data_IF_328477656322
#
_entry.id   IF_328477656322
#
_cell.length_a   1.000
_cell.length_b   1.000
_cell.length_c   1.000
_cell.angle_alpha   90.00
_cell.angle_beta   90.00
_cell.angle_gamma   90.00
#
_symmetry.space_group_name_H-M   'P 1'
#
loop_
_entity.id
_entity.type
_entity.pdbx_description
1 polymer ?
#
# COMPACT_ATOMS: atom_id res chain seq x y z
N UNK A 1 5.81 24.13 10.65
CA UNK A 1 7.15 24.63 10.27
C UNK A 1 7.51 25.51 10.56
N UNK A 2 6.92 26.79 10.01
CA UNK A 2 6.82 28.17 10.67
C UNK A 2 7.27 28.07 12.13
N UNK A 3 6.19 28.06 12.80
CA UNK A 3 6.30 28.16 14.68
C UNK A 3 7.59 27.41 14.36
N UNK A 4 8.13 26.25 14.23
CA UNK A 4 9.22 25.40 14.54
C UNK A 4 10.65 26.61 14.57
N UNK A 5 10.61 27.56 12.89
CA UNK A 5 11.39 28.07 13.15
C UNK A 5 11.42 29.40 13.73
N UNK A 6 10.44 30.12 14.29
CA UNK A 6 10.37 30.95 14.79
C UNK A 6 10.76 31.08 16.04
N UNK A 7 10.83 29.48 16.93
CA UNK A 7 11.49 29.26 18.35
C UNK A 7 12.67 28.54 18.11
N UNK A 8 13.16 29.26 16.72
CA UNK A 8 14.81 28.80 16.93
C UNK A 8 15.42 27.45 15.73
N UNK A 9 14.67 26.55 15.78
CA UNK A 9 14.52 25.35 14.81
C UNK A 9 16.07 25.68 13.90
N UNK A 10 16.83 25.22 13.62
CA UNK A 10 17.96 24.62 12.30
C UNK A 10 17.40 24.73 11.35
N UNK A 11 16.66 23.29 11.37
CA UNK A 11 15.88 22.08 10.49
C UNK A 11 14.43 21.78 10.89
N UNK A 12 13.67 22.01 9.92
CA UNK A 12 12.54 20.74 9.98
C UNK A 12 12.62 20.21 9.01
N UNK A 13 12.17 18.96 9.62
CA UNK A 13 12.25 17.77 8.83
C UNK A 13 10.37 17.08 9.13
N UNK A 14 9.83 17.32 7.42
CA UNK A 14 8.35 16.80 7.65
C UNK A 14 8.72 14.72 7.24
N UNK A 15 7.80 14.41 9.07
CA UNK A 15 7.83 12.82 8.69
C UNK A 15 5.93 12.72 8.42
N UNK A 16 5.90 11.87 6.99
CA UNK A 16 4.69 11.64 6.79
C UNK A 16 4.51 10.20 6.40
N UNK A 17 4.43 9.47 7.59
CA UNK A 17 3.60 7.58 7.24
C UNK A 17 2.99 7.74 6.04
N UNK A 18 2.38 8.37 5.78
CA UNK A 18 1.33 7.94 4.98
C UNK A 18 1.44 9.64 3.86
N UNK A 19 2.09 9.83 2.53
CA UNK A 19 1.89 10.69 1.77
C UNK A 19 1.14 10.84 0.86
N UNK A 20 0.06 11.50 1.27
CA UNK A 20 -1.19 11.80 0.49
C UNK A 20 -1.11 12.43 -1.05
N UNK A 21 -2.81 12.24 -1.79
CA UNK A 21 -1.98 13.07 -2.92
C UNK A 21 -0.93 12.50 -4.21
N UNK A 22 -0.14 11.27 -3.58
CA UNK A 22 0.68 10.24 -4.64
C UNK A 22 0.08 9.90 -5.70
N UNK A 23 -1.67 9.33 -5.37
CA UNK A 23 -2.11 8.19 -6.58
C UNK A 23 -2.87 9.66 -7.67
N UNK A 24 -2.59 10.77 -7.74
CA UNK A 24 -2.79 11.56 -8.55
C UNK A 24 -1.79 12.83 -9.30
N UNK A 25 -0.87 11.01 -9.82
CA UNK A 25 0.38 11.09 -10.39
C UNK A 25 0.21 11.83 -11.81
N UNK A 26 -1.15 12.04 -12.23
CA UNK A 26 -1.44 12.71 -13.55
C UNK A 26 -2.59 13.02 -13.71
N UNK A 27 -2.65 14.02 -14.73
CA UNK A 27 -4.25 13.95 -14.92
C UNK A 27 -4.82 12.59 -15.42
N UNK A 28 -6.09 12.07 -15.32
CA UNK A 28 -6.98 11.46 -15.09
C UNK A 28 -7.78 11.89 -16.44
N UNK A 29 -8.52 12.74 -16.73
CA UNK A 29 -9.27 13.71 -17.14
C UNK A 29 -8.94 14.90 -17.66
N UNK A 30 -9.20 15.10 -18.79
CA UNK A 30 -9.15 17.03 -19.69
C UNK A 30 -9.64 17.73 -18.32
N UNK A 31 -8.79 18.73 -18.26
CA UNK A 31 -9.02 19.90 -17.05
C UNK A 31 -8.48 19.46 -15.82
N UNK A 32 -7.92 18.14 -15.35
CA UNK A 32 -7.31 17.89 -14.14
C UNK A 32 -5.91 18.50 -13.69
N UNK A 33 -6.00 18.93 -12.54
CA UNK A 33 -4.67 19.22 -11.88
C UNK A 33 -4.12 17.42 -11.37
N UNK A 34 -2.32 17.96 -11.69
CA UNK A 34 -1.66 16.79 -11.29
C UNK A 34 -1.15 17.27 -9.42
N UNK A 35 -2.45 17.03 -9.12
CA UNK A 35 -2.19 16.93 -7.60
C UNK A 35 -1.06 16.57 -6.49
N UNK A 36 -0.45 15.55 -6.90
CA UNK A 36 0.98 15.06 -6.77
C UNK A 36 2.15 16.28 -6.64
N UNK A 37 2.10 16.67 -7.79
CA UNK A 37 3.13 17.97 -8.29
C UNK A 37 2.85 18.90 -6.89
N UNK A 38 1.31 20.00 -7.07
CA UNK A 38 1.27 20.82 -6.37
C UNK A 38 1.72 20.64 -4.93
N UNK A 39 1.14 19.70 -3.97
CA UNK A 39 1.46 19.34 -3.21
C UNK A 39 3.18 18.78 -2.80
N UNK A 40 3.93 18.41 -3.70
CA UNK A 40 5.22 18.48 -3.60
C UNK A 40 6.20 19.84 -3.78
N UNK A 41 5.40 20.52 -4.41
CA UNK A 41 5.78 21.74 -4.40
C UNK A 41 5.73 22.88 -3.02
N UNK A 42 4.16 22.42 -2.72
CA UNK A 42 4.13 23.40 -1.19
C UNK A 42 4.54 22.85 0.21
N UNK A 43 4.87 21.55 0.01
CA UNK A 43 5.80 20.90 1.16
C UNK A 43 7.16 21.12 1.30
N UNK A 44 7.48 21.29 -0.10
CA UNK A 44 8.94 21.59 -0.47
C UNK A 44 9.39 23.35 0.19
N UNK A 45 8.27 24.04 -0.16
CA UNK A 45 8.63 25.58 0.51
C UNK A 45 8.20 25.74 2.18
N UNK A 46 8.40 24.92 2.69
CA UNK A 46 7.74 24.98 4.25
C UNK A 46 8.48 23.63 4.90
N UNK A 47 9.50 22.77 4.58
CA UNK A 47 10.09 21.87 4.70
C UNK A 47 11.45 21.86 4.53
N UNK A 48 12.61 21.52 5.46
CA UNK A 48 14.04 20.96 4.86
C UNK A 48 14.36 19.73 4.10
N UNK A 49 13.46 18.93 5.20
CA UNK A 49 13.63 17.26 4.39
C UNK A 49 12.60 16.48 4.80
N UNK A 50 12.42 15.56 3.75
CA UNK A 50 10.92 14.69 4.05
C UNK A 50 11.21 13.17 4.12
N UNK A 51 10.57 12.43 5.62
CA UNK A 51 10.75 11.16 5.62
C UNK A 51 9.20 10.48 5.20
N UNK A 52 9.06 9.21 4.89
CA UNK A 52 7.69 8.86 4.54
C UNK A 52 8.16 7.68 4.31
N UNK A 53 6.67 6.42 4.48
CA UNK A 53 7.00 5.01 4.28
C UNK A 53 5.94 4.88 3.28
N UNK A 54 6.69 3.52 2.26
CA UNK A 54 6.01 3.22 1.00
C UNK A 54 5.09 4.44 -0.12
N UNK A 55 5.43 5.34 -0.16
CA UNK A 55 4.64 6.13 -0.79
C UNK A 55 4.38 5.57 -2.59
N UNK A 56 2.91 5.74 -2.88
CA UNK A 56 1.93 5.45 -3.68
C UNK A 56 3.12 5.87 -5.20
N UNK A 57 4.20 5.21 -5.59
CA UNK A 57 5.40 5.35 -7.00
C UNK A 57 5.52 4.88 -8.11
N UNK A 58 3.88 4.53 -8.65
CA UNK A 58 4.40 3.88 -10.03
C UNK A 58 4.58 4.87 -11.13
N UNK A 59 3.54 5.80 -11.66
CA UNK A 59 4.51 6.63 -12.54
C UNK A 59 4.83 7.72 -12.38
N UNK A 60 5.39 7.93 -10.94
CA UNK A 60 6.88 8.78 -10.36
C UNK A 60 7.30 7.87 -9.57
N UNK A 61 8.56 7.60 -10.52
CA UNK A 61 9.42 6.48 -10.05
C UNK A 61 10.36 6.80 -8.73
N UNK A 62 10.18 8.25 -8.16
CA UNK A 62 10.88 8.54 -7.30
C UNK A 62 10.73 10.18 -6.98
N UNK A 63 10.37 10.31 -5.54
CA UNK A 63 10.32 11.48 -4.87
C UNK A 63 11.14 12.80 -5.55
N UNK A 64 12.33 12.68 -6.03
CA UNK A 64 13.26 13.87 -6.24
C UNK A 64 12.59 14.13 -7.21
N UNK A 65 12.00 13.66 -8.34
CA UNK A 65 10.93 13.63 -9.60
C UNK A 65 10.04 15.18 -9.50
N UNK A 66 9.60 15.22 -8.05
CA UNK A 66 8.60 16.11 -8.19
C UNK A 66 9.07 17.60 -6.35
N UNK A 67 9.72 16.41 -5.78
CA UNK A 67 9.85 17.34 -4.57
C UNK A 67 11.52 17.86 -4.83
N UNK A 68 11.35 19.54 -4.34
CA UNK A 68 13.10 19.97 -4.44
C UNK A 68 13.63 19.65 -3.15
N UNK A 69 13.17 19.18 -1.90
CA UNK A 69 13.68 19.07 -0.82
C UNK A 69 14.61 17.62 -0.60
N UNK A 70 15.34 16.80 0.28
CA UNK A 70 15.90 15.78 0.38
C UNK A 70 14.58 14.93 0.78
N UNK A 71 14.55 14.08 0.13
CA UNK A 71 13.31 13.13 0.67
C UNK A 71 13.85 11.48 1.29
N UNK A 72 13.27 10.76 1.98
CA UNK A 72 13.75 9.14 2.51
C UNK A 72 12.73 8.78 1.97
N UNK A 73 12.37 7.45 1.79
CA UNK A 73 11.82 6.58 1.44
C UNK A 73 12.28 5.50 2.30
N UNK A 74 11.41 4.79 3.14
CA UNK A 74 11.51 3.86 3.90
C UNK A 74 10.26 2.71 3.50
N UNK A 75 10.86 1.52 3.51
CA UNK A 75 9.84 0.57 3.38
C UNK A 75 9.73 -0.52 4.37
N UNK A 76 8.20 -1.28 4.27
CA UNK A 76 7.85 -2.12 5.31
C UNK A 76 7.15 -3.41 4.76
N UNK A 77 8.26 -3.72 3.58
CA UNK A 77 8.21 -5.02 3.15
C UNK A 77 9.11 -6.50 4.17
N UNK A 78 9.62 -6.27 4.51
CA UNK A 78 10.49 -6.86 6.14
C UNK A 78 9.32 -7.19 7.14
N UNK A 79 8.63 -6.15 7.31
CA UNK A 79 7.78 -6.05 8.35
C UNK A 79 6.66 -6.99 7.92
N UNK A 80 6.12 -6.79 6.77
CA UNK A 80 4.95 -7.38 6.13
C UNK A 80 5.31 -9.04 6.37
N UNK A 81 6.37 -9.42 5.70
CA UNK A 81 7.40 -10.63 5.77
C UNK A 81 7.21 -11.26 6.76
N UNK A 82 8.07 -10.65 7.78
CA UNK A 82 7.59 -11.29 9.39
C UNK A 82 7.04 -11.53 9.78
N UNK A 83 5.68 -10.74 9.54
CA UNK A 83 4.40 -10.90 10.36
C UNK A 83 3.69 -12.11 9.48
N UNK A 84 3.27 -12.16 8.15
CA UNK A 84 3.10 -13.39 7.56
C UNK A 84 3.80 -14.66 8.22
N UNK A 85 5.05 -14.66 8.06
CA UNK A 85 5.92 -15.87 8.32
C UNK A 85 5.53 -16.47 10.10
N UNK A 86 5.03 -15.63 10.85
CA UNK A 86 4.88 -15.32 11.90
C UNK A 86 2.88 -15.68 12.34
N UNK A 87 2.17 -15.37 11.96
CA UNK A 87 0.62 -15.31 11.73
C UNK A 87 0.26 -16.57 10.69
N UNK A 88 1.20 -16.81 9.63
CA UNK A 88 0.05 -17.81 8.62
C UNK A 88 0.99 -18.49 8.10
N UNK A 89 0.33 -19.80 7.50
CA UNK A 89 0.72 -21.03 7.18
C UNK A 89 0.68 -21.01 5.50
N UNK A 90 1.76 -21.62 4.64
CA UNK A 90 1.71 -21.76 3.09
C UNK A 90 0.59 -20.92 2.38
N UNK A 91 1.14 -20.00 2.99
CA UNK A 91 0.68 -18.57 1.91
C UNK A 91 1.16 -18.31 1.08
N UNK A 92 0.23 -18.05 -0.28
CA UNK A 92 0.30 -17.62 -1.63
C UNK A 92 -0.03 -16.39 -1.88
N UNK A 93 1.07 -15.14 -2.35
CA UNK A 93 0.98 -13.68 -2.62
C UNK A 93 0.04 -13.63 -3.73
N UNK A 94 -0.76 -12.69 -3.44
CA UNK A 94 -1.68 -12.36 -4.95
C UNK A 94 -1.70 -10.33 -4.55
N UNK A 95 -1.24 -10.15 -5.87
CA UNK A 95 -1.04 -8.44 -6.17
C UNK A 95 -2.32 -8.51 -6.76
N UNK A 96 -3.30 -8.08 -6.59
CA UNK A 96 -4.46 -7.63 -6.86
C UNK A 96 -4.56 -6.70 -8.15
N UNK A 97 -3.37 -5.97 -8.45
CA UNK A 97 -3.29 -5.96 -9.96
C UNK A 97 -1.67 -5.50 -10.21
N UNK A 98 -1.28 -5.17 -11.92
CA UNK A 98 -0.02 -5.60 -12.07
C UNK A 98 0.96 -4.22 -11.14
N UNK A 99 -0.08 -3.08 -11.01
CA UNK A 99 0.74 -1.71 -9.79
C UNK A 99 1.56 -2.56 -8.61
N UNK A 100 0.77 -3.58 -8.02
CA UNK A 100 1.11 -4.05 -7.04
C UNK A 100 2.37 -4.98 -7.17
N UNK A 101 3.01 -5.32 -8.39
CA UNK A 101 4.06 -6.41 -8.21
C UNK A 101 5.40 -6.58 -7.59
N UNK A 102 6.34 -5.22 -7.34
CA UNK A 102 7.52 -5.25 -7.01
C UNK A 102 7.29 -5.14 -5.76
N UNK A 103 6.50 -5.20 -4.94
CA UNK A 103 6.23 -5.35 -3.41
C UNK A 103 5.52 -7.16 -3.24
N UNK A 104 4.35 -7.50 -3.54
CA UNK A 104 4.06 -8.94 -3.68
C UNK A 104 5.63 -10.11 -3.79
N UNK A 105 6.22 -9.57 -5.09
CA UNK A 105 7.32 -10.34 -5.70
C UNK A 105 8.30 -10.48 -4.14
N UNK A 106 8.67 -9.09 -3.82
CA UNK A 106 9.68 -8.74 -2.74
C UNK A 106 9.32 -9.52 -1.37
N UNK A 107 7.96 -9.64 -0.79
CA UNK A 107 7.59 -9.96 0.35
C UNK A 107 7.75 -11.57 0.05
N UNK A 108 7.29 -12.14 -1.33
CA UNK A 108 6.97 -13.26 -1.83
C UNK A 108 8.41 -13.95 -1.50
N UNK A 109 9.68 -13.31 -1.89
CA UNK A 109 10.61 -13.70 -2.18
C UNK A 109 12.00 -13.79 -0.42
N UNK A 110 11.05 -13.14 0.47
CA UNK A 110 11.28 -13.36 1.79
C UNK A 110 10.78 -14.32 3.11
N UNK A 111 9.16 -14.70 2.13
CA UNK A 111 8.97 -15.66 2.56
C UNK A 111 8.91 -16.94 2.17
N UNK A 112 9.63 -17.00 0.86
CA UNK A 112 10.06 -18.17 0.44
C UNK A 112 8.38 -18.96 0.41
N UNK A 113 6.75 -18.17 -0.60
CA UNK A 113 5.93 -18.57 -0.73
C UNK A 113 6.20 -18.13 -2.13
N UNK A 114 5.16 -18.73 -2.97
CA UNK A 114 4.80 -18.30 -4.28
C UNK A 114 3.75 -17.18 -4.65
N UNK A 115 3.95 -16.49 -5.81
CA UNK A 115 3.22 -15.15 -5.57
C UNK A 115 2.30 -15.45 -7.10
N UNK A 116 1.14 -14.44 -7.38
CA UNK A 116 0.21 -14.60 -8.46
C UNK A 116 0.14 -12.98 -8.94
N UNK A 117 0.71 -12.17 -9.43
CA UNK A 117 0.10 -11.04 -9.67
C UNK A 117 -1.23 -11.19 -10.90
N UNK A 118 -2.45 -10.51 -10.48
CA UNK A 118 -3.56 -10.31 -11.25
C UNK A 118 -3.55 -9.05 -12.13
N UNK A 119 -3.73 -9.47 -13.28
CA UNK A 119 -4.21 -8.44 -14.68
C UNK A 119 -5.36 -8.01 -14.74
N UNK A 120 -5.64 -6.30 -14.27
CA UNK A 120 -6.98 -5.83 -14.00
C UNK A 120 -7.52 -5.84 -16.08
N UNK A 121 -8.29 -6.94 -16.27
CA UNK A 121 -8.66 -6.68 -17.56
C UNK A 121 -10.23 -5.89 -17.59
N UNK A 122 -9.84 -4.49 -18.11
CA UNK A 122 -11.32 -3.94 -18.41
C UNK A 122 -12.18 -4.28 -19.48
N UNK A 123 -13.09 -5.34 -19.20
CA UNK A 123 -13.94 -5.49 -20.01
C UNK A 123 -15.43 -4.85 -20.07
N UNK A 124 -15.85 -4.02 -18.99
CA UNK A 124 -16.37 -2.67 -19.22
C UNK A 124 -16.50 -1.44 -18.04
N UNK A 125 -17.23 -0.25 -17.95
CA UNK A 125 -16.78 0.64 -16.87
C UNK A 125 -17.01 -0.13 -15.39
N UNK A 126 -17.89 -1.58 -15.44
CA UNK A 126 -18.21 -2.35 -14.05
C UNK A 126 -17.56 -3.01 -13.81
N UNK A 127 -16.86 -3.79 -14.97
CA UNK A 127 -16.38 -5.27 -14.90
C UNK A 127 -15.08 -5.60 -14.94
N UNK A 128 -14.33 -6.06 -13.64
CA UNK A 128 -12.89 -6.35 -13.45
C UNK A 128 -12.73 -7.92 -13.73
N UNK A 129 -12.80 -8.24 -15.03
CA UNK A 129 -12.07 -9.63 -14.91
C UNK A 129 -10.62 -9.74 -14.09
N UNK A 130 -10.39 -10.60 -13.23
CA UNK A 130 -8.75 -11.06 -12.89
C UNK A 130 -8.58 -12.27 -13.23
N UNK A 131 -7.40 -12.53 -14.32
CA UNK A 131 -7.44 -13.92 -14.76
C UNK A 131 -6.47 -14.14 -13.62
N UNK A 132 -6.78 -15.24 -12.80
CA UNK A 132 -5.80 -15.67 -11.39
C UNK A 132 -5.22 -17.49 -12.04
N UNK A 133 -3.49 -16.82 -12.75
CA UNK A 133 -3.45 -18.16 -13.90
C UNK A 133 -2.89 -19.58 -13.19
N UNK A 134 -3.20 -20.97 -13.22
CA UNK A 134 -2.77 -22.01 -12.32
C UNK A 134 -2.95 -21.97 -10.92
N UNK A 135 -4.25 -21.35 -10.55
CA UNK A 135 -4.63 -21.15 -9.52
C UNK A 135 -5.31 -22.63 -8.49
N UNK A 136 -5.87 -23.35 -9.68
CA UNK A 136 -5.97 -24.82 -9.28
C UNK A 136 -4.71 -25.51 -8.64
N UNK A 137 -3.60 -25.46 -8.94
CA UNK A 137 -2.07 -25.97 -7.94
C UNK A 137 -2.31 -25.43 -6.65
N UNK A 138 -2.88 -23.97 -6.22
CA UNK A 138 -2.64 -23.52 -5.18
C UNK A 138 -3.65 -23.77 -4.16
N UNK A 139 -4.84 -24.54 -4.68
CA UNK A 139 -5.85 -24.59 -3.29
C UNK A 139 -5.93 -25.10 -2.54
N UNK A 140 -4.49 -25.61 -1.99
CA UNK A 140 -4.01 -25.81 -0.94
C UNK A 140 -3.22 -24.77 0.14
N UNK A 141 -3.12 -23.53 -0.62
CA UNK A 141 -2.06 -22.21 0.07
C UNK A 141 -3.35 -21.88 0.27
N UNK A 142 -2.72 -20.62 1.57
CA UNK A 142 -3.99 -19.18 1.80
C UNK A 142 -3.47 -18.16 1.25
N UNK A 143 -4.32 -17.48 1.21
CA UNK A 143 -4.46 -16.56 -0.59
C UNK A 143 -4.10 -15.39 0.51
N UNK A 144 -3.18 -14.62 0.34
CA UNK A 144 -2.66 -13.16 0.98
C UNK A 144 -2.53 -11.97 0.03
N UNK A 145 -3.54 -11.04 -0.39
CA UNK A 145 -3.77 -10.12 -0.82
C UNK A 145 -2.75 -9.14 -0.32
N UNK A 146 -1.96 -8.46 -1.08
CA UNK A 146 -0.85 -7.25 -0.88
C UNK A 146 -1.18 -6.20 -1.52
N UNK A 147 -1.81 -4.80 -1.28
CA UNK A 147 -1.14 -3.61 -1.85
C UNK A 147 -0.84 -1.99 -1.37
N UNK A 148 -0.62 -1.75 -1.94
CA UNK A 148 -0.23 -0.29 -0.90
C UNK A 148 -0.97 0.55 -0.09
N UNK A 149 -2.03 0.96 -0.48
CA UNK A 149 -2.98 1.60 0.43
C UNK A 149 -4.58 0.92 -0.37
N UNK A 150 -5.68 0.65 1.05
CA UNK A 150 -6.81 0.51 0.75
C UNK A 150 -7.60 1.13 1.05
N UNK A 151 -7.67 1.91 -0.01
CA UNK A 151 -8.92 2.86 0.14
C UNK A 151 -10.48 2.34 -0.11
N UNK A 152 -10.78 2.51 -1.43
CA UNK A 152 -12.24 1.97 -1.50
C UNK A 152 -12.42 0.84 -1.38
N UNK A 153 -11.33 -0.29 -0.40
CA UNK A 153 -11.18 -1.61 -0.97
C UNK A 153 -12.07 -2.55 -2.06
N UNK A 154 -12.05 -1.89 -3.31
CA UNK A 154 -13.01 -2.31 -4.16
C UNK A 154 -11.90 -3.32 -4.87
N UNK A 155 -10.92 -2.89 -5.29
CA UNK A 155 -10.11 -4.10 -6.14
C UNK A 155 -9.71 -5.43 -5.01
N UNK A 156 -9.23 -5.16 -4.08
CA UNK A 156 -9.22 -6.35 -3.11
C UNK A 156 -10.61 -7.31 -2.95
N UNK A 157 -11.88 -6.26 -2.69
CA UNK A 157 -13.17 -7.14 -2.60
C UNK A 157 -13.59 -7.89 -3.43
N UNK A 158 -13.08 -7.25 -5.22
CA UNK A 158 -13.55 -7.91 -6.37
C UNK A 158 -12.47 -9.66 -6.53
N UNK A 159 -11.43 -9.30 -6.13
CA UNK A 159 -10.13 -10.54 -5.87
C UNK A 159 -10.67 -11.43 -4.88
N UNK A 160 -11.07 -11.35 -3.66
CA UNK A 160 -12.05 -11.75 -2.87
C UNK A 160 -13.25 -12.36 -3.14
N UNK A 161 -14.15 -12.00 -3.84
CA UNK A 161 -15.58 -12.41 -4.55
C UNK A 161 -15.44 -13.41 -5.70
N UNK A 162 -13.74 -13.24 -6.43
CA UNK A 162 -13.07 -14.39 -7.59
C UNK A 162 -12.67 -15.67 -7.07
N UNK A 163 -11.76 -15.79 -5.71
CA UNK A 163 -11.49 -16.56 -4.81
C UNK A 163 -12.74 -17.43 -3.74
N UNK A 164 -13.64 -16.56 -3.75
CA UNK A 164 -14.73 -17.27 -3.23
C UNK A 164 -15.32 -18.85 -3.51
N UNK A 165 -15.41 -18.79 -4.68
CA UNK A 165 -15.71 -20.15 -5.43
C UNK A 165 -14.97 -21.33 -5.75
N UNK A 166 -13.49 -20.77 -5.42
CA UNK A 166 -12.56 -21.91 -5.70
C UNK A 166 -12.02 -22.49 -4.27
N UNK A 167 -13.05 -22.30 -3.27
CA UNK A 167 -13.10 -23.44 -2.57
C UNK A 167 -11.34 -23.85 -1.10
N UNK A 168 -10.70 -22.53 -1.78
CA UNK A 168 -9.54 -22.15 -1.07
C UNK A 168 -10.02 -21.82 0.34
N UNK A 169 -8.98 -21.68 1.50
CA UNK A 169 -9.31 -20.87 2.63
C UNK A 169 -9.29 -19.32 2.08
N UNK A 170 -10.21 -18.44 3.26
CA UNK A 170 -10.55 -17.30 2.90
C UNK A 170 -9.39 -16.12 3.02
N UNK A 171 -9.15 -15.73 2.12
CA UNK A 171 -8.33 -14.72 2.08
C UNK A 171 -8.15 -13.68 3.06
N UNK A 172 -6.75 -13.38 3.58
CA UNK A 172 -6.37 -12.23 4.00
C UNK A 172 -5.74 -11.27 3.58
N UNK A 173 -5.90 -9.83 3.71
CA UNK A 173 -5.61 -8.50 2.99
C UNK A 173 -5.09 -8.06 3.45
N UNK A 174 -3.62 -7.41 3.32
CA UNK A 174 -2.68 -6.87 3.96
C UNK A 174 -2.33 -5.60 3.44
N UNK A 175 -2.55 -4.48 3.70
CA UNK A 175 -1.97 -3.14 3.21
C UNK A 175 -0.94 -2.33 3.87
N UNK A 176 -0.19 -1.70 3.12
CA UNK A 176 0.12 -0.70 4.51
C UNK A 176 -0.30 0.67 4.48
N UNK A 177 -1.21 1.67 4.01
CA UNK A 177 -1.86 2.58 4.58
C UNK A 177 -3.61 2.28 4.31
N UNK A 178 -3.77 2.38 5.99
CA UNK A 178 -5.19 2.22 6.16
C UNK A 178 -5.81 3.30 6.23
N UNK A 179 -6.62 3.41 4.56
CA UNK A 179 -7.11 4.77 4.41
C UNK A 179 -8.46 4.33 4.12
N UNK A 180 -9.08 2.96 4.16
CA UNK A 180 -10.77 2.86 4.25
C UNK A 180 -12.05 4.24 4.31
N UNK A 181 -11.85 4.28 3.04
CA UNK A 181 -12.95 5.33 2.60
C UNK A 181 -14.66 4.79 2.83
N UNK A 182 -15.19 5.61 3.88
CA UNK A 182 -16.41 5.33 4.34
C UNK A 182 -16.92 3.98 4.87
N UNK A 183 -17.62 2.71 4.30
CA UNK A 183 -17.13 1.87 4.95
C UNK A 183 -16.69 0.52 4.24
N UNK A 184 -15.45 0.67 3.35
CA UNK A 184 -14.42 -0.04 3.00
C UNK A 184 -14.17 -1.10 3.52
N UNK A 185 -13.77 -1.17 5.11
CA UNK A 185 -13.35 -1.89 5.74
C UNK A 185 -14.59 -3.33 6.37
N UNK A 186 -15.54 -2.74 6.55
CA UNK A 186 -16.65 -3.69 6.48
C UNK A 186 -17.05 -4.03 5.17
N UNK A 187 -16.80 -3.84 4.40
CA UNK A 187 -17.26 -4.03 3.27
C UNK A 187 -16.73 -5.30 2.47
N UNK A 188 -15.18 -5.04 3.12
CA UNK A 188 -14.20 -5.92 2.16
C UNK A 188 -14.30 -6.98 3.11
N UNK A 189 -14.44 -7.28 4.43
CA UNK A 189 -14.93 -8.36 5.65
C UNK A 189 -16.10 -9.09 5.10
N UNK A 190 -17.38 -8.38 4.93
CA UNK A 190 -18.16 -8.74 4.10
C UNK A 190 -18.10 -9.33 2.98
N UNK A 191 -17.60 -9.25 1.81
CA UNK A 191 -17.18 -9.91 1.02
C UNK A 191 -16.19 -11.19 1.13
N UNK A 192 -16.08 -11.61 2.39
CA UNK A 192 -15.17 -12.43 2.63
C UNK A 192 -14.08 -12.73 3.08
N UNK A 193 -13.45 -11.59 3.31
CA UNK A 193 -11.79 -11.99 3.72
C UNK A 193 -12.21 -12.14 5.12
N UNK A 194 -11.13 -13.04 5.53
CA UNK A 194 -10.91 -13.43 6.73
C UNK A 194 -10.22 -12.75 7.80
N UNK A 195 -9.49 -11.78 7.40
CA UNK A 195 -8.49 -11.10 8.32
C UNK A 195 -8.00 -9.51 7.76
N UNK A 196 -8.37 -8.52 7.88
CA UNK A 196 -7.78 -7.48 7.18
C UNK A 196 -6.47 -6.91 8.24
N UNK A 197 -5.39 -6.77 7.80
CA UNK A 197 -4.09 -6.37 8.25
C UNK A 197 -3.31 -4.97 7.25
N UNK A 198 -3.35 -4.50 8.43
CA UNK A 198 -2.76 -2.85 8.07
C UNK A 198 -1.50 -2.58 8.62
N UNK A 199 -0.51 -2.04 8.12
CA UNK A 199 1.13 -1.13 9.10
C UNK A 199 0.11 0.15 9.49
N UNK A 200 0.94 0.67 10.98
CA UNK A 200 0.25 1.98 11.57
C UNK A 200 0.41 3.06 11.43
N UNK A 201 0.85 3.47 10.02
CA UNK A 201 0.98 4.44 9.40
C UNK A 201 -0.25 5.46 9.20
N UNK A 202 -1.56 4.77 9.18
CA UNK A 202 -3.02 5.59 9.46
C UNK A 202 -3.54 4.55 10.30
N UNK A 203 -3.58 5.50 11.58
CA UNK A 203 -4.59 4.93 13.19
C UNK A 203 -5.60 4.31 12.33
N UNK A 204 -5.76 2.82 12.40
CA UNK A 204 -6.75 2.37 12.19
C UNK A 204 -6.59 1.04 13.13
N UNK A 205 -8.33 0.17 13.32
CA UNK A 205 -8.27 -0.81 14.29
C UNK A 205 -7.69 -2.58 13.23
N UNK A 206 -7.55 -1.98 12.20
CA UNK A 206 -6.51 -3.31 11.48
C UNK A 206 -5.15 -3.15 11.21
N UNK A 207 -4.70 -2.15 12.18
CA UNK A 207 -3.31 -1.96 12.39
C UNK A 207 -2.72 -3.27 13.40
N UNK A 208 -2.02 -4.44 12.80
CA UNK A 208 -1.60 -5.48 13.28
C UNK A 208 0.20 -5.43 12.63
N UNK A 209 0.86 -4.34 12.18
CA UNK A 209 1.84 -4.43 11.77
C UNK A 209 2.95 -2.85 12.19
N UNK A 210 3.46 -2.70 13.25
CA UNK A 210 4.10 -1.76 13.91
C UNK A 210 5.68 -1.68 12.82
N UNK A 211 5.53 -0.43 12.18
CA UNK A 211 6.72 0.14 11.64
C UNK A 211 6.99 1.24 12.24
N UNK A 212 7.12 1.25 13.86
CA UNK A 212 7.74 2.90 13.73
C UNK A 212 9.13 2.45 14.64
N UNK A 213 9.29 1.36 14.66
CA UNK A 213 11.00 1.07 15.05
C UNK A 213 11.46 1.79 13.55
N UNK A 214 11.05 1.36 12.06
CA UNK A 214 11.30 1.80 10.99
C UNK A 214 11.51 3.25 10.45
N UNK A 215 10.78 4.32 11.20
CA UNK A 215 10.83 6.03 11.27
C UNK A 215 11.70 6.06 12.06
N UNK A 216 11.61 5.78 13.57
CA UNK A 216 13.05 5.93 14.61
C UNK A 216 14.28 5.66 14.30
N UNK A 217 14.33 4.90 13.45
CA UNK A 217 15.83 4.44 12.74
C UNK A 217 15.87 5.60 11.66
N UNK A 218 15.55 6.39 10.73
CA UNK A 218 15.55 6.93 10.02
C UNK A 218 15.67 8.52 10.76
N UNK A 219 15.46 9.07 11.82
CA UNK A 219 15.18 9.97 12.60
C UNK A 219 16.80 9.65 13.35
N UNK A 220 17.43 9.01 14.00
CA UNK A 220 18.38 8.98 14.57
C UNK A 220 19.62 8.70 13.64
N UNK A 221 19.27 8.16 12.39
CA UNK A 221 20.35 8.23 11.55
C UNK A 221 21.07 9.32 10.45
#
# INVERSE_FOLDING_TARGET
AEKARELGAAQVTLIAPYLAYMRQDKAFHVGEGVSAKYFAKLLSSYFDRLITLSPHLHRIHHLAAIYTIPTTVLHVTDHIAQWINQSLTHPLLIGPDEESEQWVKCIAEKVHAPYIILQKERLSDNTVSAVMPNIDRHRSLTPILIDDIISTAQTMIAVVKQIKPLQMAPPVCIGVHAVFAENAYQQLLAAGAAKIVTCNTIQHLSNAIDVSDVIARAIMG
#
